data_IF_309657793989
#
_entry.id   IF_309657793989
#
_cell.length_a   1.000
_cell.length_b   1.000
_cell.length_c   1.000
_cell.angle_alpha   90.00
_cell.angle_beta   90.00
_cell.angle_gamma   90.00
#
_symmetry.space_group_name_H-M   'P 1'
#
loop_
_entity.id
_entity.type
_entity.pdbx_description
1 polymer ?
#
# COMPACT_ATOMS: atom_id res chain seq x y z
N UNK A 1 38.27 -10.33 7.02
CA UNK A 1 36.64 -10.41 7.43
C UNK A 1 35.90 -9.31 7.80
N UNK A 2 34.87 -8.44 6.86
CA UNK A 2 34.03 -7.91 7.54
C UNK A 2 32.97 -8.30 7.72
N UNK A 3 32.69 -8.41 9.10
CA UNK A 3 31.52 -9.08 9.57
C UNK A 3 30.42 -8.24 9.46
N UNK A 4 29.43 -8.48 8.14
CA UNK A 4 28.48 -7.49 7.99
C UNK A 4 27.79 -7.36 9.15
N UNK A 5 27.71 -6.27 9.73
CA UNK A 5 26.89 -6.49 10.86
C UNK A 5 25.16 -6.33 10.67
N UNK A 6 24.73 -7.26 10.26
CA UNK A 6 23.58 -7.53 10.35
C UNK A 6 22.50 -6.50 11.66
N UNK A 7 22.39 -5.32 10.97
CA UNK A 7 21.85 -4.64 12.53
C UNK A 7 20.27 -4.60 12.10
N UNK A 8 19.58 -4.00 13.18
CA UNK A 8 17.98 -3.95 13.31
C UNK A 8 17.55 -3.02 12.27
N UNK A 9 17.66 -1.83 11.64
CA UNK A 9 17.78 -1.27 11.16
C UNK A 9 17.77 -2.00 9.38
N UNK A 10 18.90 -2.20 9.09
CA UNK A 10 19.13 -3.23 7.62
C UNK A 10 18.65 -4.37 7.45
N UNK A 11 18.02 -5.25 8.58
CA UNK A 11 17.43 -6.36 8.92
C UNK A 11 15.94 -5.78 8.47
N UNK A 12 15.08 -4.45 8.94
CA UNK A 12 13.84 -3.96 8.57
C UNK A 12 14.08 -3.61 7.23
N UNK A 13 14.83 -2.76 6.11
CA UNK A 13 15.09 -2.55 5.15
C UNK A 13 15.68 -3.46 4.41
N UNK A 14 16.17 -4.40 4.11
CA UNK A 14 16.21 -5.39 3.42
C UNK A 14 15.75 -6.94 3.39
N UNK A 15 15.16 -7.27 4.53
CA UNK A 15 14.41 -8.24 4.41
C UNK A 15 13.40 -8.25 4.33
N UNK A 16 12.33 -6.92 5.06
CA UNK A 16 10.99 -7.13 5.37
C UNK A 16 11.19 -5.73 3.83
N UNK A 17 11.36 -4.98 3.76
CA UNK A 17 10.94 -3.86 2.57
C UNK A 17 11.10 -4.11 1.39
N UNK A 18 12.44 -4.64 1.21
CA UNK A 18 13.28 -4.83 -0.03
C UNK A 18 12.85 -6.21 -0.65
N UNK A 19 12.72 -6.88 0.50
CA UNK A 19 12.47 -8.72 -0.35
C UNK A 19 10.77 -8.71 -0.69
N UNK A 20 10.76 -7.78 -1.77
CA UNK A 20 9.50 -7.74 -2.78
C UNK A 20 8.57 -9.24 -2.58
N UNK A 21 8.92 -10.12 -2.52
CA UNK A 21 8.26 -11.68 -2.15
C UNK A 21 7.38 -11.45 -0.54
N UNK A 22 8.48 -11.24 -0.01
CA UNK A 22 8.27 -11.19 1.53
C UNK A 22 7.10 -9.98 1.80
N UNK A 23 7.42 -9.03 1.38
CA UNK A 23 6.63 -7.36 1.33
C UNK A 23 5.44 -7.41 0.65
N UNK A 24 5.19 -7.96 -0.25
CA UNK A 24 4.07 -8.43 -1.08
C UNK A 24 3.09 -9.40 -0.41
N UNK A 25 4.00 -10.72 0.34
CA UNK A 25 2.76 -12.14 1.07
C UNK A 25 2.65 -11.00 2.41
N UNK A 26 3.40 -10.18 2.88
CA UNK A 26 2.59 -9.79 4.29
C UNK A 26 1.29 -8.66 3.60
N UNK A 27 1.65 -8.02 2.73
CA UNK A 27 0.67 -6.59 2.12
C UNK A 27 -0.21 -7.66 1.95
N UNK A 28 -0.34 -8.68 1.20
CA UNK A 28 -1.71 -9.76 0.49
C UNK A 28 -2.65 -10.06 2.21
N UNK A 29 -1.87 -10.55 2.73
CA UNK A 29 -2.09 -11.52 4.18
C UNK A 29 -3.04 -10.31 5.48
N UNK A 30 -2.82 -9.43 5.15
CA UNK A 30 -2.77 -8.17 5.83
C UNK A 30 -4.31 -7.34 4.88
N UNK A 31 -4.46 -7.22 3.80
CA UNK A 31 -5.23 -6.58 2.93
C UNK A 31 -6.63 -7.91 2.98
N UNK A 32 -5.63 -9.17 3.19
CA UNK A 32 -7.15 -10.42 3.36
C UNK A 32 -8.09 -10.30 4.92
N UNK A 33 -7.37 -9.82 5.53
CA UNK A 33 -7.88 -10.24 6.49
C UNK A 33 -8.31 -8.41 6.82
N UNK A 34 -8.32 -7.59 6.52
CA UNK A 34 -9.17 -6.41 6.78
C UNK A 34 -10.23 -6.01 5.55
N UNK A 35 -10.12 -7.00 4.23
CA UNK A 35 -10.89 -7.45 3.41
C UNK A 35 -12.07 -8.12 4.29
N UNK A 36 -11.73 -9.37 4.44
CA UNK A 36 -12.75 -10.04 5.62
C UNK A 36 -13.74 -9.41 6.71
N UNK A 37 -12.47 -8.52 7.39
CA UNK A 37 -13.17 -7.93 8.74
C UNK A 37 -14.06 -6.30 8.01
N UNK A 38 -13.53 -5.20 7.53
CA UNK A 38 -14.38 -4.17 6.85
C UNK A 38 -15.14 -4.61 5.91
N UNK A 39 -14.75 -5.42 4.49
CA UNK A 39 -15.62 -5.68 3.87
C UNK A 39 -17.27 -6.69 3.87
N UNK A 40 -16.94 -7.42 4.86
CA UNK A 40 -17.45 -8.28 5.85
C UNK A 40 -18.59 -7.87 6.34
N UNK A 41 -17.99 -6.52 7.30
CA UNK A 41 -19.05 -6.32 8.35
C UNK A 41 -19.79 -4.80 8.08
N UNK A 42 -19.13 -4.35 6.34
CA UNK A 42 -20.09 -3.62 5.94
C UNK A 42 -20.76 -4.46 4.88
N UNK A 43 -20.63 -5.48 4.71
CA UNK A 43 -21.73 -6.18 3.73
C UNK A 43 -23.01 -6.54 4.89
N UNK A 44 -22.46 -7.01 5.50
CA UNK A 44 -23.73 -7.31 6.30
C UNK A 44 -24.51 -6.04 7.39
N UNK A 45 -23.80 -4.89 7.23
CA UNK A 45 -24.62 -3.87 7.92
C UNK A 45 -25.78 -3.51 7.02
N UNK A 46 -25.38 -3.11 5.83
CA UNK A 46 -26.25 -3.43 4.48
C UNK A 46 -27.35 -4.61 4.41
N UNK A 47 -26.83 -5.34 4.36
CA UNK A 47 -28.24 -6.88 4.45
C UNK A 47 -29.39 -6.42 5.54
N UNK A 48 -28.58 -6.23 6.90
CA UNK A 48 -29.21 -6.49 8.12
C UNK A 48 -30.43 -5.19 7.97
N UNK A 49 -30.36 -4.29 7.29
CA UNK A 49 -31.71 -3.01 7.50
C UNK A 49 -31.32 -2.42 8.39
N UNK A 50 -30.13 -2.37 9.51
CA UNK A 50 -29.90 -1.75 10.44
C UNK A 50 -29.14 -0.43 10.14
N UNK A 51 -28.53 -0.26 8.85
CA UNK A 51 -27.74 0.99 8.01
C UNK A 51 -29.07 1.59 7.91
N UNK A 52 -30.73 0.85 7.11
CA UNK A 52 -31.37 1.68 7.07
C UNK A 52 -32.11 2.73 8.04
N UNK A 53 -31.92 1.92 9.29
CA UNK A 53 -32.84 2.61 10.56
C UNK A 53 -31.87 3.81 11.23
N UNK A 54 -30.54 4.29 10.93
CA UNK A 54 -29.10 5.13 10.97
C UNK A 54 -29.39 5.84 9.89
N UNK A 55 -29.50 5.83 8.62
CA UNK A 55 -29.21 6.74 7.52
C UNK A 55 -30.56 7.35 7.29
N UNK A 56 -31.84 6.83 7.38
CA UNK A 56 -33.31 7.75 8.00
C UNK A 56 -32.80 8.50 9.02
N UNK A 57 -32.27 8.36 9.93
CA UNK A 57 -32.11 9.31 11.29
C UNK A 57 -31.26 10.64 10.84
N UNK A 58 -29.69 10.02 10.04
CA UNK A 58 -28.88 10.97 9.84
C UNK A 58 -29.03 10.90 8.17
N UNK A 59 -29.23 12.05 7.52
CA UNK A 59 -28.80 12.33 5.63
C UNK A 59 -27.61 11.23 5.51
N UNK A 60 -28.02 10.65 4.82
CA UNK A 60 -27.01 9.38 3.88
C UNK A 60 -26.22 10.15 3.42
N UNK A 61 -25.63 10.78 2.94
CA UNK A 61 -24.62 11.46 2.46
C UNK A 61 -23.41 12.02 4.01
N UNK A 62 -24.16 12.26 5.06
CA UNK A 62 -22.89 12.80 6.63
C UNK A 62 -22.69 10.93 7.20
N UNK A 63 -23.59 10.21 7.17
CA UNK A 63 -23.78 8.32 7.45
C UNK A 63 -22.25 8.40 6.64
N UNK A 64 -22.67 8.33 5.33
CA UNK A 64 -20.82 7.71 4.67
C UNK A 64 -20.01 8.19 4.97
N UNK A 65 -20.01 9.91 5.33
CA UNK A 65 -18.89 10.63 5.15
C UNK A 65 -18.20 10.13 6.68
N UNK A 66 -19.45 10.19 8.05
CA UNK A 66 -18.29 9.94 9.21
C UNK A 66 -18.08 8.43 9.36
N UNK A 67 -18.44 7.42 8.65
CA UNK A 67 -18.18 6.26 8.47
C UNK A 67 -16.75 5.76 7.65
N UNK A 68 -17.11 6.69 6.83
CA UNK A 68 -15.20 6.10 6.02
C UNK A 68 -14.23 7.49 6.76
N UNK A 69 -14.53 8.45 7.25
CA UNK A 69 -13.11 8.75 8.19
C UNK A 69 -13.09 7.90 9.35
N UNK A 70 -14.57 7.51 10.06
CA UNK A 70 -13.82 6.34 11.42
C UNK A 70 -13.04 5.52 10.54
N UNK A 71 -13.62 4.80 9.33
CA UNK A 71 -12.76 3.62 8.37
C UNK A 71 -10.91 4.31 8.65
N UNK A 72 -10.86 5.35 8.12
CA UNK A 72 -9.75 5.74 8.05
C UNK A 72 -8.64 5.88 8.92
N UNK A 73 -9.01 5.94 10.31
CA UNK A 73 -8.74 6.37 11.31
C UNK A 73 -8.26 5.55 12.15
N UNK A 74 -9.09 4.41 11.89
CA UNK A 74 -9.16 2.68 12.50
C UNK A 74 -7.89 2.16 11.58
N UNK A 75 -8.36 2.18 10.43
CA UNK A 75 -7.18 1.96 9.19
C UNK A 75 -5.69 1.96 9.45
N UNK A 76 -5.62 3.68 9.73
CA UNK A 76 -4.49 4.19 9.52
C UNK A 76 -3.76 3.52 11.48
N UNK A 77 -4.76 3.55 12.48
CA UNK A 77 -3.83 3.17 13.93
C UNK A 77 -3.54 2.11 13.22
N UNK A 78 -4.46 1.34 12.89
CA UNK A 78 -4.12 -0.33 12.99
C UNK A 78 -2.64 -0.85 12.27
N UNK A 79 -2.63 -0.24 10.78
CA UNK A 79 -1.37 0.17 10.15
C UNK A 79 -0.46 -0.15 10.84
N UNK A 80 -0.33 1.63 11.07
CA UNK A 80 0.66 1.99 12.13
C UNK A 80 1.59 1.29 13.41
N UNK A 81 0.31 0.48 14.04
CA UNK A 81 0.65 -0.41 14.83
C UNK A 81 1.39 -1.88 14.55
N UNK A 82 0.88 -2.21 13.34
CA UNK A 82 1.64 -3.38 12.61
C UNK A 82 2.30 -3.14 12.54
N UNK A 83 3.19 -2.24 11.72
CA UNK A 83 4.30 -1.88 11.38
C UNK A 83 5.11 -1.36 12.52
N UNK A 84 4.90 -1.32 13.49
CA UNK A 84 5.57 -0.66 14.39
C UNK A 84 5.79 -2.27 15.42
N UNK A 85 5.19 -2.83 15.57
CA UNK A 85 5.51 -4.68 15.81
C UNK A 85 6.53 -5.41 15.12
N UNK A 86 5.97 -4.95 13.46
CA UNK A 86 7.03 -5.70 12.37
C UNK A 86 8.65 -4.73 12.86
N UNK A 87 8.82 -3.38 12.54
CA UNK A 87 9.65 -3.51 13.36
C UNK A 87 10.24 -3.78 14.61
N UNK A 88 9.65 -3.49 15.68
CA UNK A 88 10.60 -4.18 16.97
C UNK A 88 10.96 -5.39 16.67
N UNK A 89 10.28 -6.09 16.42
CA UNK A 89 10.75 -7.53 15.63
C UNK A 89 11.84 -7.50 14.90
N UNK A 90 11.49 -7.05 14.19
CA UNK A 90 13.18 -7.18 12.95
C UNK A 90 14.56 -6.45 14.12
N UNK A 91 14.10 -5.26 14.75
CA UNK A 91 15.07 -5.03 15.73
C UNK A 91 15.53 -5.63 16.34
N UNK A 92 14.87 -6.66 17.33
CA UNK A 92 15.14 -7.84 18.71
C UNK A 92 15.91 -9.13 17.50
N UNK A 93 15.34 -9.59 16.62
CA UNK A 93 15.90 -10.48 16.00
C UNK A 93 17.11 -10.33 15.37
N UNK A 94 17.89 -9.43 14.94
CA UNK A 94 19.39 -8.97 14.66
C UNK A 94 19.87 -8.02 15.75
N UNK A 95 19.69 -8.54 16.90
CA UNK A 95 20.76 -7.53 17.95
C UNK A 95 20.95 -6.38 18.64
N UNK A 96 19.58 -5.78 18.00
CA UNK A 96 19.26 -4.21 18.64
C UNK A 96 19.93 -3.31 18.06
N UNK A 97 20.66 -3.26 17.07
CA UNK A 97 21.63 -2.43 16.52
C UNK A 97 21.04 -1.39 15.97
N UNK A 98 21.65 -0.43 15.98
CA UNK A 98 20.93 1.71 15.07
C UNK A 98 21.89 1.49 14.42
N UNK A 99 23.30 0.27 13.84
CA UNK A 99 24.22 0.74 12.89
C UNK A 99 23.51 1.10 11.46
N UNK A 100 23.89 2.54 10.87
CA UNK A 100 23.79 2.68 8.91
C UNK A 100 24.55 1.94 8.67
N UNK A 101 24.39 0.28 7.65
CA UNK A 101 25.64 -0.32 7.31
C UNK A 101 26.01 0.79 6.08
N UNK A 102 27.87 0.42 6.74
CA UNK A 102 28.68 0.81 5.86
C UNK A 102 28.33 0.14 4.03
N UNK A 103 28.16 1.12 3.33
CA UNK A 103 27.90 0.49 2.13
C UNK A 103 28.79 -0.75 1.59
N UNK A 104 28.82 -1.98 2.22
CA UNK A 104 29.45 -2.61 0.78
C UNK A 104 28.80 -4.44 0.60
N UNK A 105 27.73 -4.47 1.42
CA UNK A 105 26.65 -5.54 1.10
C UNK A 105 25.74 -5.51 0.07
N UNK A 106 25.16 -4.20 -0.70
CA UNK A 106 24.26 -3.74 -1.79
C UNK A 106 24.97 -4.73 -2.77
N UNK A 107 26.41 -5.94 -2.81
CA UNK A 107 26.18 -6.29 -4.02
C UNK A 107 25.70 -7.34 -3.97
N UNK A 108 24.35 -7.53 -4.64
CA UNK A 108 23.70 -8.56 -5.04
C UNK A 108 24.17 -8.20 -7.26
N UNK A 109 24.01 -9.49 -7.26
CA UNK A 109 24.74 -9.70 -8.54
C UNK A 109 23.44 -9.06 -9.67
N UNK A 110 23.95 -8.32 -10.66
CA UNK A 110 22.92 -7.84 -11.59
C UNK A 110 22.59 -6.49 -11.83
N UNK A 111 22.92 -6.21 -10.33
CA UNK A 111 21.96 -4.47 -10.28
C UNK A 111 23.93 -3.59 -10.59
N UNK A 112 23.58 -2.49 -11.77
CA UNK A 112 24.29 -1.56 -11.67
C UNK A 112 24.08 -0.22 -10.75
N UNK A 113 24.35 -0.05 -9.81
CA UNK A 113 24.06 1.00 -8.84
C UNK A 113 25.52 1.94 -8.43
N UNK A 114 24.56 2.93 -8.37
CA UNK A 114 26.01 4.00 -7.71
C UNK A 114 26.74 4.53 -6.68
N UNK A 115 27.62 5.48 -6.79
CA UNK A 115 28.68 5.65 -5.50
C UNK A 115 28.42 5.62 -4.59
N UNK A 116 28.80 4.70 -3.76
CA UNK A 116 28.54 4.78 -1.82
C UNK A 116 28.81 5.99 -1.65
N UNK A 117 28.00 6.77 -0.79
CA UNK A 117 27.86 7.68 0.19
C UNK A 117 27.41 7.20 1.23
N UNK A 118 27.75 7.57 2.25
CA UNK A 118 27.28 7.18 3.90
C UNK A 118 26.21 8.40 4.22
N UNK A 119 25.23 7.75 4.65
CA UNK A 119 23.98 8.23 4.55
C UNK A 119 23.46 8.40 5.87
N UNK A 120 23.44 9.48 6.61
CA UNK A 120 22.89 10.07 8.18
C UNK A 120 22.20 8.59 8.40
N UNK A 121 21.95 8.42 9.67
CA UNK A 121 20.80 7.67 10.68
C UNK A 121 19.53 8.37 10.19
N UNK A 122 19.54 10.06 10.60
CA UNK A 122 18.07 10.70 10.35
C UNK A 122 17.44 10.26 8.89
N UNK A 123 18.00 10.49 7.76
CA UNK A 123 18.13 10.05 6.48
C UNK A 123 17.74 9.10 6.51
N UNK A 124 17.95 7.91 7.02
CA UNK A 124 17.80 6.47 6.47
C UNK A 124 16.84 6.24 7.69
N UNK A 125 16.24 6.65 8.80
CA UNK A 125 15.13 6.70 9.24
C UNK A 125 13.86 7.11 8.72
N UNK A 126 14.18 8.65 7.88
CA UNK A 126 13.05 9.45 7.11
C UNK A 126 12.66 8.15 5.97
N UNK A 127 13.57 7.41 5.53
CA UNK A 127 13.28 7.05 4.13
C UNK A 127 12.60 5.61 4.89
N UNK A 128 12.76 4.96 6.36
CA UNK A 128 12.21 3.98 6.07
C UNK A 128 10.43 4.42 6.48
N UNK A 129 10.61 5.26 7.35
CA UNK A 129 8.90 6.30 7.67
C UNK A 129 8.43 6.39 6.11
N UNK A 130 9.30 6.73 5.31
CA UNK A 130 8.14 7.34 4.41
C UNK A 130 7.58 5.55 3.43
N UNK A 131 8.47 4.79 3.18
CA UNK A 131 8.10 3.01 3.09
C UNK A 131 6.73 2.74 3.80
N UNK A 132 6.93 3.20 5.02
CA UNK A 132 5.36 2.77 5.87
C UNK A 132 4.29 3.62 5.89
N UNK A 133 4.39 4.77 5.73
CA UNK A 133 3.19 6.03 5.18
C UNK A 133 2.83 5.93 3.80
N UNK A 134 3.97 5.64 2.80
CA UNK A 134 3.85 4.79 1.56
C UNK A 134 2.59 3.48 1.30
N UNK A 135 2.80 2.91 2.46
CA UNK A 135 2.48 1.85 2.24
C UNK A 135 1.03 2.01 2.67
N UNK A 136 0.94 2.23 3.32
CA UNK A 136 -0.61 2.61 4.73
C UNK A 136 -1.61 3.90 3.26
N UNK A 137 -0.77 4.59 2.51
CA UNK A 137 -1.45 5.50 1.61
C UNK A 137 -1.92 4.84 0.72
N UNK A 138 -1.36 3.87 0.31
CA UNK A 138 -1.79 3.03 -0.82
C UNK A 138 -3.05 1.66 -0.60
N UNK A 139 -2.69 1.16 0.69
CA UNK A 139 -3.59 -0.10 1.53
C UNK A 139 -4.94 0.48 1.49
N UNK A 140 -4.77 1.78 2.41
CA UNK A 140 -6.49 2.14 2.74
C UNK A 140 -7.50 2.29 2.20
N UNK A 141 -6.90 3.37 0.73
CA UNK A 141 -8.34 3.47 -0.57
C UNK A 141 -8.62 1.83 -1.21
N UNK A 142 -7.41 1.38 -1.20
CA UNK A 142 -7.70 -0.47 -1.42
C UNK A 142 -9.08 -1.14 -1.06
N UNK A 143 -8.97 -0.65 0.58
CA UNK A 143 -9.63 -1.29 1.50
C UNK A 143 -10.96 -0.81 1.86
N UNK A 144 -10.76 0.68 0.95
CA UNK A 144 -12.40 1.32 0.96
C UNK A 144 -13.11 1.62 -0.39
N UNK A 145 -12.24 0.94 -1.35
CA UNK A 145 -12.94 0.40 -2.73
C UNK A 145 -13.63 -0.58 -2.26
N UNK A 146 -13.17 -1.68 -1.64
CA UNK A 146 -13.83 -2.99 -1.35
C UNK A 146 -15.33 -2.42 -0.55
N UNK A 147 -15.06 -1.70 0.61
CA UNK A 147 -16.28 -1.20 1.54
C UNK A 147 -17.31 -0.53 0.55
N UNK A 148 -17.17 0.69 -0.55
CA UNK A 148 -17.70 0.52 -1.22
C UNK A 148 -18.50 0.66 -2.45
N UNK A 149 -17.85 -0.74 -2.60
CA UNK A 149 -18.46 -1.51 -3.80
C UNK A 149 -19.17 -2.54 -3.77
N UNK A 150 -19.27 -2.44 -2.00
CA UNK A 150 -20.99 -3.55 -1.41
C UNK A 150 -21.98 -3.14 -2.05
N UNK A 151 -22.09 -1.67 -2.12
CA UNK A 151 -23.51 -1.20 -2.44
C UNK A 151 -24.02 -1.87 -4.43
N UNK A 152 -23.09 -2.52 -4.85
CA UNK A 152 -23.16 -2.89 -6.37
C UNK A 152 -23.32 -4.14 -6.49
N UNK A 153 -22.20 -4.88 -5.43
CA UNK A 153 -21.62 -6.25 -5.66
C UNK A 153 -22.30 -6.93 -4.39
N UNK A 154 -22.76 -8.07 -5.00
CA UNK A 154 -24.55 -8.82 -3.59
C UNK A 154 -23.53 -9.91 -2.92
N UNK A 155 -22.15 -10.45 -3.32
CA UNK A 155 -21.32 -11.52 -3.24
C UNK A 155 -20.38 -11.02 -1.99
N UNK A 156 -20.59 -11.44 -1.09
CA UNK A 156 -19.40 -11.10 0.47
C UNK A 156 -18.29 -11.24 -0.22
N UNK A 157 -17.97 -12.48 -0.79
CA UNK A 157 -16.55 -12.99 -0.87
C UNK A 157 -16.14 -12.12 -1.98
N UNK A 158 -16.46 -11.92 -2.66
CA UNK A 158 -15.87 -10.84 -4.46
C UNK A 158 -15.50 -9.46 -3.68
N UNK A 159 -16.49 -9.35 -2.82
CA UNK A 159 -16.56 -7.71 -1.85
C UNK A 159 -15.07 -7.77 -1.23
N UNK A 160 -15.15 -9.42 -0.07
CA UNK A 160 -13.87 -9.45 0.83
C UNK A 160 -12.62 -9.87 -0.20
N UNK A 161 -12.50 -10.79 -0.78
CA UNK A 161 -10.88 -10.54 -1.80
C UNK A 161 -11.18 -9.26 -2.74
N UNK A 162 -11.72 -8.41 -3.20
CA UNK A 162 -11.37 -7.45 -4.01
C UNK A 162 -9.99 -6.48 -4.26
N UNK A 163 -9.87 -6.10 -2.81
CA UNK A 163 -8.59 -5.66 -2.45
C UNK A 163 -7.36 -6.23 -2.70
N UNK A 164 -7.58 -7.66 -2.99
CA UNK A 164 -6.12 -8.37 -3.19
C UNK A 164 -6.83 -8.72 -4.83
N UNK A 165 -7.98 -8.84 -5.28
CA UNK A 165 -7.92 -8.90 -6.94
C UNK A 165 -7.64 -7.58 -8.07
N UNK A 166 -7.27 -6.53 -6.60
CA UNK A 166 -7.02 -5.57 -7.47
C UNK A 166 -5.48 -5.19 -7.41
N UNK A 167 -4.76 -5.98 -6.79
CA UNK A 167 -3.75 -5.32 -6.57
C UNK A 167 -2.80 -6.94 -7.30
N UNK A 168 -3.63 -8.55 -7.54
CA UNK A 168 -2.89 -9.32 -7.82
C UNK A 168 -2.82 -8.90 -9.51
N UNK A 169 -4.41 -8.52 -9.71
CA UNK A 169 -4.98 -8.00 -11.16
C UNK A 169 -3.91 -6.96 -11.58
N UNK A 170 -3.26 -6.16 -10.94
CA UNK A 170 -2.36 -5.12 -11.61
C UNK A 170 -1.27 -5.70 -11.65
N UNK A 171 -0.56 -6.78 -11.18
CA UNK A 171 0.76 -7.50 -11.45
C UNK A 171 0.16 -8.61 -13.11
N UNK A 172 -1.02 -9.57 -12.62
CA UNK A 172 -1.20 -9.97 -13.98
C UNK A 172 -1.75 -8.92 -15.06
N UNK A 173 -2.06 -8.24 -15.24
CA UNK A 173 -2.19 -6.87 -16.45
C UNK A 173 -0.87 -6.46 -17.07
N UNK A 174 -0.01 -6.04 -16.02
CA UNK A 174 1.55 -5.64 -16.36
C UNK A 174 2.11 -6.78 -17.01
N UNK A 175 1.87 -7.58 -16.60
CA UNK A 175 2.53 -8.80 -17.25
C UNK A 175 2.36 -8.65 -18.51
N UNK A 176 0.79 -9.66 -18.77
CA UNK A 176 0.41 -9.14 -20.22
C UNK A 176 0.20 -8.35 -21.28
N UNK A 177 0.09 -7.38 -20.17
CA UNK A 177 -0.17 -6.12 -21.68
C UNK A 177 1.11 -5.74 -21.60
N UNK A 178 2.39 -5.73 -21.04
CA UNK A 178 3.81 -5.20 -20.79
C UNK A 178 4.52 -5.95 -21.64
N UNK A 179 4.32 -7.04 -22.23
CA UNK A 179 4.78 -7.83 -23.40
C UNK A 179 4.28 -7.68 -24.48
N UNK A 180 3.17 -6.98 -24.73
CA UNK A 180 2.90 -6.36 -26.12
C UNK A 180 3.43 -5.35 -26.30
N UNK A 181 3.89 -4.20 -26.26
CA UNK A 181 4.69 -3.08 -26.63
C UNK A 181 4.97 -2.46 -25.43
N UNK A 182 6.44 -1.56 -25.74
CA UNK A 182 7.30 -0.71 -24.74
C UNK A 182 6.00 0.33 -24.45
N UNK A 183 5.48 0.54 -25.32
CA UNK A 183 4.49 1.83 -24.31
C UNK A 183 3.82 1.51 -23.59
N UNK A 184 2.98 0.40 -24.06
CA UNK A 184 2.03 0.09 -22.85
C UNK A 184 2.70 -0.76 -21.42
N UNK A 185 4.07 -1.34 -21.72
CA UNK A 185 5.14 -1.97 -20.50
C UNK A 185 4.65 -0.99 -19.53
N UNK A 186 5.74 0.30 -20.23
CA UNK A 186 5.66 1.65 -19.63
C UNK A 186 5.09 1.82 -18.81
N UNK A 187 3.59 2.29 -18.86
CA UNK A 187 1.96 2.67 -18.35
C UNK A 187 1.78 2.21 -17.89
N UNK A 188 1.48 0.23 -17.81
CA UNK A 188 1.20 -0.31 -16.45
C UNK A 188 2.33 -0.92 -15.38
N UNK A 189 4.01 -0.23 -16.13
CA UNK A 189 4.34 -0.39 -14.81
C UNK A 189 4.16 0.47 -13.94
N UNK A 190 3.43 1.40 -14.03
CA UNK A 190 2.94 3.00 -13.04
C UNK A 190 2.01 2.66 -12.10
N UNK A 191 1.30 1.00 -12.48
CA UNK A 191 0.21 0.82 -11.69
C UNK A 191 0.84 -0.26 -10.78
N UNK A 192 1.94 -0.83 -10.86
CA UNK A 192 2.99 -1.94 -10.37
C UNK A 192 3.39 -1.39 -8.66
N UNK A 193 2.62 -1.42 -7.67
CA UNK A 193 2.94 -1.23 -6.24
C UNK A 193 4.55 -1.25 -6.13
N UNK A 194 5.07 -2.99 -6.49
CA UNK A 194 6.79 -3.00 -5.96
C UNK A 194 7.51 -1.58 -6.77
N UNK A 195 7.46 -1.34 -8.17
CA UNK A 195 7.70 -0.34 -8.98
C UNK A 195 7.32 0.91 -8.02
N UNK A 196 6.72 1.21 -8.05
CA UNK A 196 6.73 2.75 -7.05
C UNK A 196 6.99 2.51 -5.70
N UNK A 197 7.26 1.56 -4.95
CA UNK A 197 8.17 1.26 -3.65
C UNK A 197 9.58 1.52 -3.92
N UNK A 198 10.33 1.00 -4.78
CA UNK A 198 11.34 0.96 -5.74
C UNK A 198 11.83 2.24 -5.49
N UNK A 199 11.11 3.44 -6.61
CA UNK A 199 11.37 4.35 -6.80
C UNK A 199 10.90 5.70 -5.10
N UNK A 200 10.64 5.11 -4.55
CA UNK A 200 10.58 5.62 -3.42
C UNK A 200 11.82 5.81 -2.67
N UNK A 201 12.48 4.41 -2.72
CA UNK A 201 13.99 4.05 -2.49
C UNK A 201 14.61 5.18 -3.18
N UNK A 202 14.78 4.76 -4.33
CA UNK A 202 15.33 5.60 -5.39
C UNK A 202 15.57 7.11 -4.72
N UNK A 203 14.41 8.12 -4.69
CA UNK A 203 14.38 9.09 -4.60
C UNK A 203 15.26 9.87 -3.27
N UNK A 204 15.48 8.85 -2.15
CA UNK A 204 15.71 8.96 -1.04
C UNK A 204 17.01 8.50 -0.74
N UNK A 205 17.25 7.68 -1.05
CA UNK A 205 18.45 6.62 -0.78
C UNK A 205 19.26 6.57 -2.32
N UNK A 206 20.81 7.60 -2.15
CA UNK A 206 21.05 7.66 -3.95
C UNK A 206 21.66 6.25 -4.07
N UNK A 207 21.47 5.47 -3.27
CA UNK A 207 22.69 3.84 -3.12
C UNK A 207 21.32 3.00 -4.00
N UNK A 208 20.07 3.26 -4.62
CA UNK A 208 19.02 2.18 -5.39
C UNK A 208 18.55 3.27 -6.33
N UNK A 209 18.73 2.39 -7.22
CA UNK A 209 18.90 2.94 -9.08
C UNK A 209 17.64 2.65 -9.14
N UNK A 210 16.21 3.51 -9.67
CA UNK A 210 15.48 3.94 -9.92
C UNK A 210 14.73 2.43 -11.15
N UNK A 211 13.77 2.14 -11.50
CA UNK A 211 13.34 0.77 -12.77
C UNK A 211 13.80 1.80 -13.86
N UNK A 212 13.72 2.75 -13.66
CA UNK A 212 14.24 3.45 -15.38
C UNK A 212 13.97 4.67 -15.20
N UNK A 213 15.03 5.62 -15.16
CA UNK A 213 15.27 6.67 -15.80
C UNK A 213 15.50 7.61 -14.92
N UNK A 214 14.94 9.28 -14.81
CA UNK A 214 15.46 10.24 -13.86
C UNK A 214 15.29 10.25 -12.73
N UNK A 215 15.36 10.90 -11.57
CA UNK A 215 14.96 11.27 -10.32
C UNK A 215 13.02 11.92 -10.61
N UNK A 216 13.19 12.58 -11.90
CA UNK A 216 11.83 13.39 -12.29
C UNK A 216 10.99 12.21 -12.29
N UNK A 217 11.44 11.17 -13.03
CA UNK A 217 10.51 9.76 -13.56
C UNK A 217 10.20 9.10 -12.24
N UNK A 218 11.15 9.08 -11.58
CA UNK A 218 10.82 8.11 -10.20
C UNK A 218 9.19 9.11 -9.40
N UNK A 219 9.47 10.54 -9.22
CA UNK A 219 8.62 11.17 -8.53
C UNK A 219 7.06 10.42 -9.49
N UNK A 220 7.13 10.44 -10.23
CA UNK A 220 5.79 10.09 -11.01
C UNK A 220 5.28 8.55 -10.96
N UNK A 221 6.58 7.61 -10.85
CA UNK A 221 5.49 6.37 -10.36
C UNK A 221 5.34 6.28 -8.57
N UNK A 222 5.71 7.14 -7.94
CA UNK A 222 5.31 7.74 -6.81
C UNK A 222 4.08 8.02 -6.12
N UNK A 223 3.70 9.06 -7.13
CA UNK A 223 2.48 9.72 -7.15
C UNK A 223 1.42 9.27 -7.82
N UNK A 224 1.32 8.65 -9.24
CA UNK A 224 0.28 8.37 -9.95
C UNK A 224 -0.48 7.03 -9.51
N UNK A 225 0.31 5.80 -8.13
CA UNK A 225 -0.15 4.96 -7.92
C UNK A 225 -1.34 5.18 -7.21
N UNK A 226 -1.44 5.99 -5.27
CA UNK A 226 -2.15 6.39 -4.63
C UNK A 226 -2.96 6.90 -5.11
N UNK A 227 -2.64 8.15 -6.34
CA UNK A 227 -3.55 8.94 -6.50
C UNK A 227 -4.93 8.57 -7.41
N UNK A 228 -4.07 7.40 -8.34
CA UNK A 228 -5.14 6.65 -9.02
C UNK A 228 -6.55 5.91 -8.06
N UNK A 229 -5.74 5.09 -7.04
CA UNK A 229 -6.53 4.41 -5.99
C UNK A 229 -7.64 5.40 -5.28
N UNK A 230 -7.16 6.82 -4.87
CA UNK A 230 -7.82 8.00 -4.21
C UNK A 230 -9.30 8.38 -5.56
N UNK A 231 -9.05 8.22 -6.13
CA UNK A 231 -9.69 9.11 -7.56
C UNK A 231 -10.77 7.70 -7.74
N UNK A 232 -10.29 6.67 -7.51
CA UNK A 232 -11.43 5.87 -7.86
C UNK A 232 -12.11 4.99 -6.90
N UNK A 233 -11.44 5.51 -5.51
CA UNK A 233 -12.52 5.37 -4.10
C UNK A 233 -13.33 6.70 -3.82
N UNK A 234 -12.69 8.15 -4.73
CA UNK A 234 -13.55 9.16 -4.89
C UNK A 234 -14.67 8.76 -5.51
N UNK A 235 -14.73 8.66 -6.99
CA UNK A 235 -15.63 8.34 -7.90
C UNK A 235 -16.72 7.66 -7.46
N UNK A 236 -16.19 6.21 -6.72
CA UNK A 236 -17.22 5.26 -5.90
C UNK A 236 -18.39 5.86 -4.75
N UNK A 237 -17.57 6.76 -3.90
CA UNK A 237 -18.28 7.59 -3.04
C UNK A 237 -19.55 8.26 -3.46
N UNK A 238 -19.13 8.99 -4.33
CA UNK A 238 -20.18 9.81 -5.02
C UNK A 238 -21.20 9.24 -5.46
N UNK A 239 -20.96 7.85 -6.77
CA UNK A 239 -22.09 6.87 -6.95
C UNK A 239 -22.94 6.36 -5.80
N UNK A 240 -22.49 5.89 -4.58
CA UNK A 240 -23.01 5.40 -3.72
C UNK A 240 -23.56 6.92 -3.11
N UNK A 241 -23.41 7.66 -2.84
CA UNK A 241 -24.58 9.35 -2.55
C UNK A 241 -25.40 9.22 -3.41
N UNK A 242 -25.39 9.39 -4.93
CA UNK A 242 -26.34 9.05 -5.90
C UNK A 242 -27.30 8.24 -5.65
N UNK A 243 -26.76 7.24 -5.58
CA UNK A 243 -28.07 5.96 -5.92
C UNK A 243 -28.54 5.79 -4.77
N UNK A 244 -27.99 5.97 -2.83
CA UNK A 244 -29.05 6.19 -2.08
C UNK A 244 -29.64 7.14 -1.99
N UNK A 245 -29.47 8.26 -2.53
CA UNK A 245 -30.25 9.67 -2.37
C UNK A 245 -31.73 8.94 -3.16
N UNK A 246 -31.66 7.90 -4.32
CA UNK A 246 -32.43 7.86 -5.29
C UNK A 246 -33.05 6.65 -4.80
N UNK A 247 -33.01 6.01 -3.51
CA UNK A 247 -33.82 5.09 -3.27
C UNK A 247 -34.75 5.40 -1.33
N UNK A 248 -34.45 6.41 -1.31
CA UNK A 248 -34.72 7.36 0.38
C UNK A 248 -35.99 8.31 -0.31
N UNK A 249 -35.90 8.40 -1.42
CA UNK A 249 -37.13 9.23 -2.17
C UNK A 249 -37.70 8.64 -2.69
#
# INVERSE_FOLDING_TARGET
MMSESFTGLYSFERLFYLNMPFFLLFWMILIIGMGIHIGGQTFWTLQSGYGNFLMTRMKYKDYMRKTILAQLIYLFTFCCCIFMIVFIVFLFWSGGGFHVPYISSLREVGQEYGPVTDISIARYLFTLLGFVLYSIICMIPLIIISSLSSVFLKNKFVIQFLPVMILVGGYMFGFLLGNINRTLSNIVRHFIFEHALTNLGALISPNIVPVEGSPMDSVVYVILYPLTLIVVSFILYLKNVRRMEDYLL
#
